data_IF_382386119916
#
_entry.id   IF_382386119916
#
_cell.length_a   1.000
_cell.length_b   1.000
_cell.length_c   1.000
_cell.angle_alpha   90.00
_cell.angle_beta   90.00
_cell.angle_gamma   90.00
#
_symmetry.space_group_name_H-M   'P 1'
#
loop_
_entity.id
_entity.type
_entity.pdbx_description
1 polymer ?
#
# COMPACT_ATOMS: atom_id res chain seq x y z
N UNK A 1 -21.52 8.67 -21.29
CA UNK A 1 -20.71 8.03 -20.78
C UNK A 1 -20.60 7.98 -19.19
N UNK A 2 -20.88 7.03 -17.90
CA UNK A 2 -20.44 8.04 -16.71
C UNK A 2 -19.32 6.89 -16.80
N UNK A 3 -18.29 8.01 -16.49
CA UNK A 3 -17.43 7.65 -16.03
C UNK A 3 -17.42 7.08 -14.79
N UNK A 4 -16.85 5.75 -14.44
CA UNK A 4 -16.89 5.04 -13.18
C UNK A 4 -16.14 5.54 -12.17
N UNK A 5 -15.91 6.45 -11.87
CA UNK A 5 -15.27 6.97 -10.98
C UNK A 5 -14.72 6.22 -9.63
N UNK A 6 -13.70 5.43 -9.96
CA UNK A 6 -12.68 4.37 -8.85
C UNK A 6 -12.71 4.95 -7.75
N UNK A 7 -13.66 4.80 -6.46
CA UNK A 7 -13.22 5.18 -4.99
C UNK A 7 -12.08 5.16 -4.85
N UNK A 8 -11.31 6.12 -4.34
CA UNK A 8 -10.19 6.12 -3.89
C UNK A 8 -10.82 6.55 -2.25
N UNK A 9 -10.27 5.47 -1.78
CA UNK A 9 -10.55 5.06 -0.59
C UNK A 9 -9.63 4.07 -0.44
N UNK A 10 -8.65 3.92 0.65
CA UNK A 10 -7.68 3.16 1.01
C UNK A 10 -8.24 1.70 1.45
N UNK A 11 -9.13 1.51 2.12
CA UNK A 11 -9.97 0.41 2.21
C UNK A 11 -10.52 -0.26 0.68
N UNK A 12 -9.94 0.02 0.06
CA UNK A 12 -10.72 -0.49 -1.86
C UNK A 12 -9.30 -1.07 -1.81
N UNK A 13 -8.53 -0.83 -0.89
CA UNK A 13 -6.87 -1.03 -1.70
C UNK A 13 -5.93 -2.56 -0.34
N UNK A 14 -5.37 -3.52 -1.38
CA UNK A 14 -4.82 -4.34 -0.11
C UNK A 14 -3.62 -3.67 0.69
N UNK A 15 -3.39 -3.87 1.61
CA UNK A 15 -2.61 -3.51 2.42
C UNK A 15 -0.74 -3.36 1.94
N UNK A 16 -0.98 -4.75 0.93
CA UNK A 16 0.74 -5.00 -0.04
C UNK A 16 0.78 -3.74 -0.96
N UNK A 17 -0.15 -3.44 -1.38
CA UNK A 17 -0.69 -2.44 -2.32
C UNK A 17 -0.09 -0.86 -1.86
N UNK A 18 -0.83 -0.51 -0.88
CA UNK A 18 -0.76 0.92 0.26
C UNK A 18 0.74 0.75 1.06
N UNK A 19 1.38 -0.20 1.55
CA UNK A 19 2.47 -0.46 1.80
C UNK A 19 3.78 0.00 0.44
N UNK A 20 3.65 -0.40 -0.21
CA UNK A 20 4.08 -0.36 -1.81
C UNK A 20 4.50 0.99 -2.61
N UNK A 21 2.85 1.52 -2.18
CA UNK A 21 2.83 3.05 -2.57
C UNK A 21 3.63 3.77 -0.95
N UNK A 22 3.51 3.80 -0.14
CA UNK A 22 4.35 4.42 0.92
C UNK A 22 5.94 4.05 0.43
N UNK A 23 6.39 2.52 0.95
CA UNK A 23 7.97 3.06 0.19
C UNK A 23 8.15 3.71 -1.01
N UNK A 24 7.19 3.46 -1.69
CA UNK A 24 7.83 4.07 -3.12
C UNK A 24 7.86 5.61 -2.65
N UNK A 25 7.20 6.48 -1.49
CA UNK A 25 7.21 7.79 -1.53
C UNK A 25 8.68 8.06 -1.03
N UNK A 26 8.28 7.08 -0.05
CA UNK A 26 9.95 7.31 0.91
C UNK A 26 11.04 7.20 0.17
N UNK A 27 11.27 6.27 -0.74
CA UNK A 27 12.55 5.95 -1.60
C UNK A 27 12.67 6.89 -2.48
N UNK A 28 11.40 8.06 -2.71
CA UNK A 28 11.89 8.98 -3.46
C UNK A 28 11.89 10.33 -3.00
N UNK A 29 11.41 10.49 -1.47
CA UNK A 29 11.90 11.55 -0.69
C UNK A 29 13.32 11.25 -0.51
N UNK A 30 14.00 9.73 -0.32
CA UNK A 30 15.43 9.70 -0.07
C UNK A 30 16.02 9.99 -0.89
N UNK A 31 15.82 9.77 -2.20
CA UNK A 31 16.75 9.66 -3.36
C UNK A 31 17.67 11.07 -3.16
N UNK A 32 19.11 10.74 -3.73
CA UNK A 32 19.77 11.78 -4.09
C UNK A 32 19.84 13.21 -4.69
N UNK A 33 18.52 12.94 -6.00
CA UNK A 33 18.20 13.98 -6.94
C UNK A 33 16.91 14.15 -6.12
N UNK A 34 16.46 15.49 -5.17
CA UNK A 34 15.29 16.04 -5.21
C UNK A 34 14.44 16.30 -6.24
N UNK A 35 15.00 16.02 -7.50
CA UNK A 35 14.33 16.31 -8.73
C UNK A 35 13.51 14.98 -9.19
N UNK A 36 13.74 13.96 -8.21
CA UNK A 36 13.27 12.36 -8.50
C UNK A 36 11.53 12.71 -7.78
N UNK A 37 11.65 13.49 -6.30
CA UNK A 37 10.31 13.49 -6.11
C UNK A 37 9.31 14.21 -6.27
N UNK A 38 8.90 13.57 -7.70
CA UNK A 38 7.84 14.29 -8.15
C UNK A 38 6.87 13.38 -8.21
N UNK A 39 5.16 13.90 -8.57
CA UNK A 39 4.33 13.06 -8.83
C UNK A 39 4.00 11.99 -9.49
N UNK A 40 4.43 12.53 -10.85
CA UNK A 40 4.44 11.93 -12.10
C UNK A 40 5.22 10.59 -12.14
N UNK A 41 6.83 11.09 -11.51
CA UNK A 41 7.98 9.88 -11.70
C UNK A 41 7.42 8.95 -10.26
N UNK A 42 7.06 9.25 -9.51
CA UNK A 42 5.96 8.44 -7.86
C UNK A 42 4.92 7.36 -8.81
N UNK A 43 4.37 8.06 -9.09
CA UNK A 43 3.31 7.36 -10.16
C UNK A 43 4.15 6.11 -11.01
N UNK A 44 4.75 6.49 -12.23
CA UNK A 44 5.68 5.81 -13.16
C UNK A 44 6.23 4.52 -11.87
N UNK A 45 7.13 4.80 -10.90
CA UNK A 45 7.52 4.24 -10.32
C UNK A 45 6.45 2.63 -9.95
N UNK A 46 5.47 3.42 -9.16
CA UNK A 46 4.55 3.25 -8.50
C UNK A 46 4.04 1.97 -9.19
N UNK A 47 3.58 2.42 -10.53
CA UNK A 47 2.59 1.34 -11.50
C UNK A 47 3.60 0.04 -12.19
N UNK A 48 5.56 0.46 -12.35
CA UNK A 48 5.89 -0.19 -12.92
C UNK A 48 6.30 -1.47 -11.79
N UNK A 49 5.97 -1.66 -10.48
CA UNK A 49 6.13 -2.89 -10.12
C UNK A 49 5.08 -3.67 -10.26
N UNK A 50 5.12 -5.06 -10.07
CA UNK A 50 4.62 -6.37 -9.95
C UNK A 50 3.23 -6.22 -9.22
N UNK A 51 3.47 -6.06 -8.05
CA UNK A 51 2.33 -6.02 -7.03
C UNK A 51 1.40 -4.55 -7.13
N UNK A 52 1.70 -3.88 -8.22
CA UNK A 52 0.72 -2.85 -8.43
C UNK A 52 0.07 -3.26 -9.98
N UNK A 53 0.42 -4.13 -10.57
CA UNK A 53 -0.45 -5.02 -11.40
C UNK A 53 -2.07 -5.03 -11.42
N UNK A 54 -3.17 -4.31 -12.02
CA UNK A 54 -4.05 -4.20 -12.17
C UNK A 54 -4.81 -2.64 -11.46
N UNK A 55 -3.59 -1.79 -11.30
CA UNK A 55 -4.38 -0.74 -10.75
C UNK A 55 -4.25 0.24 -11.71
N UNK A 56 -4.79 1.00 -11.86
CA UNK A 56 -4.86 2.23 -12.81
C UNK A 56 -5.49 3.80 -12.20
N UNK A 57 -4.25 4.20 -11.63
CA UNK A 57 -4.27 5.47 -10.71
C UNK A 57 -3.92 6.52 -11.69
N UNK A 58 -4.62 7.54 -11.96
CA UNK A 58 -3.77 8.90 -12.20
C UNK A 58 -3.28 9.35 -11.23
N UNK A 59 -2.55 10.58 -11.41
CA UNK A 59 -1.80 11.07 -10.54
C UNK A 59 -2.34 12.16 -9.41
N UNK A 60 -4.06 12.81 -9.95
CA UNK A 60 -4.68 13.28 -8.50
C UNK A 60 -5.12 12.06 -7.76
N UNK A 61 -5.52 10.47 -8.95
CA UNK A 61 -6.08 9.38 -7.12
C UNK A 61 -4.71 8.71 -6.58
N UNK A 62 -3.56 9.18 -7.10
CA UNK A 62 -2.45 8.94 -6.16
C UNK A 62 -1.86 9.74 -5.25
N UNK A 63 -2.20 10.95 -5.03
CA UNK A 63 -2.20 12.04 -4.12
C UNK A 63 -3.77 11.85 -3.46
N UNK A 64 -4.67 11.35 -3.59
CA UNK A 64 -5.71 11.37 -2.86
C UNK A 64 -5.37 10.44 -2.33
N UNK A 65 -5.24 9.20 -2.61
CA UNK A 65 -4.76 8.18 -2.12
C UNK A 65 -3.77 7.87 -0.50
N UNK A 66 -2.75 8.82 -1.06
CA UNK A 66 -1.94 8.74 0.02
C UNK A 66 -2.04 10.00 0.98
N UNK A 67 -3.18 11.09 0.29
CA UNK A 67 -4.15 12.10 1.48
C UNK A 67 -4.91 11.59 2.47
N UNK A 68 -5.69 10.16 1.87
CA UNK A 68 -6.83 9.45 2.32
C UNK A 68 -5.48 8.74 3.45
N UNK A 69 -4.83 7.94 3.38
CA UNK A 69 -3.95 7.43 4.19
C UNK A 69 -3.89 7.41 5.32
N UNK A 70 -2.99 8.83 5.60
CA UNK A 70 -2.20 9.46 6.07
C UNK A 70 -3.21 10.52 7.15
N UNK A 71 -4.52 10.80 6.88
CA UNK A 71 -5.44 11.73 7.32
C UNK A 71 -5.86 10.23 8.18
N UNK A 72 -6.37 9.37 7.81
CA UNK A 72 -6.90 7.90 8.31
C UNK A 72 -6.21 7.68 9.64
N UNK A 73 -4.74 7.76 9.59
CA UNK A 73 -3.99 7.17 10.29
C UNK A 73 -3.34 8.54 11.66
N UNK A 74 -4.51 9.44 11.68
CA UNK A 74 -4.19 11.09 11.99
C UNK A 74 -2.51 11.48 11.96
N UNK A 75 -2.16 10.86 10.76
CA UNK A 75 -0.46 11.52 10.49
C UNK A 75 -0.71 13.10 9.81
N UNK A 76 -1.78 13.29 9.38
CA UNK A 76 -1.92 14.56 8.74
C UNK A 76 -3.06 15.20 9.53
N UNK A 77 -3.35 16.54 9.83
CA UNK A 77 -4.29 16.96 10.18
C UNK A 77 -5.23 17.16 8.99
N UNK A 78 -4.73 17.54 7.65
CA UNK A 78 -5.30 17.80 6.97
C UNK A 78 -4.90 17.33 5.53
N UNK A 79 -5.35 16.93 4.11
CA UNK A 79 -4.97 16.81 3.17
C UNK A 79 -4.31 17.66 2.62
N UNK A 80 -2.55 17.06 1.99
CA UNK A 80 -2.27 18.37 1.23
C UNK A 80 -3.09 18.66 -0.01
N UNK A 81 -2.32 19.74 -0.78
CA UNK A 81 -3.13 20.07 -2.66
C UNK A 81 -1.79 20.13 -3.61
N UNK A 82 -0.55 19.97 -2.90
CA UNK A 82 0.74 20.16 -3.62
C UNK A 82 1.44 18.96 -3.08
N UNK A 83 2.01 17.56 -3.94
CA UNK A 83 3.10 16.51 -3.75
C UNK A 83 3.97 16.80 -3.01
N UNK A 84 4.59 18.19 -3.55
CA UNK A 84 6.03 18.04 -2.50
C UNK A 84 5.74 19.00 -1.32
N UNK A 85 4.69 19.40 -1.03
CA UNK A 85 4.50 19.10 0.82
C UNK A 85 4.54 18.42 1.36
N UNK A 86 4.49 16.90 0.84
CA UNK A 86 5.25 15.49 1.73
C UNK A 86 6.64 15.85 2.18
N UNK A 87 7.67 16.73 1.40
CA UNK A 87 8.66 16.93 2.23
C UNK A 87 8.92 16.74 3.16
N UNK A 88 7.91 18.23 3.77
CA UNK A 88 8.15 18.03 5.30
C UNK A 88 7.48 17.49 5.95
N UNK A 89 6.93 16.14 5.88
CA UNK A 89 5.87 15.33 6.36
C UNK A 89 7.13 14.16 6.29
N UNK A 90 8.29 13.97 6.02
CA UNK A 90 9.18 12.72 5.79
C UNK A 90 8.95 11.99 7.30
N UNK A 91 8.70 12.41 8.23
CA UNK A 91 9.06 11.66 9.67
C UNK A 91 7.50 10.96 10.07
N UNK A 92 6.29 11.42 9.23
CA UNK A 92 4.92 10.67 9.07
C UNK A 92 4.91 9.57 7.87
N UNK A 93 5.63 10.03 6.83
CA UNK A 93 6.21 8.88 6.03
C UNK A 93 6.46 7.68 6.46
N UNK A 94 7.73 7.95 7.57
CA UNK A 94 8.49 7.34 7.85
C UNK A 94 7.19 5.90 8.82
N UNK A 95 6.46 6.80 9.69
CA UNK A 95 5.44 5.89 10.55
C UNK A 95 4.68 5.28 9.71
N UNK A 96 4.04 6.11 8.76
CA UNK A 96 3.27 5.26 7.61
C UNK A 96 3.55 3.92 7.02
N UNK A 97 4.93 3.87 6.62
CA UNK A 97 5.71 2.45 6.13
C UNK A 97 5.72 1.61 7.57
N UNK A 98 6.19 2.28 9.06
CA UNK A 98 6.05 0.93 9.85
C UNK A 98 4.98 0.52 9.86
N UNK A 99 3.58 1.70 9.96
CA UNK A 99 2.42 0.80 10.46
C UNK A 99 1.42 -0.25 9.27
N UNK A 100 2.00 0.28 8.18
CA UNK A 100 1.46 -0.72 6.94
C UNK A 100 2.29 -2.17 6.45
N UNK A 101 3.76 -1.77 7.49
CA UNK A 101 4.34 -3.09 7.42
C UNK A 101 4.08 -3.71 8.45
N UNK A 102 3.56 -3.34 9.55
CA UNK A 102 3.40 -4.15 11.24
C UNK A 102 2.03 -4.68 10.71
N UNK A 103 0.47 -3.88 9.85
CA UNK A 103 -0.24 -4.61 9.23
C UNK A 103 -0.34 -5.99 8.66
N UNK A 104 0.58 -5.80 7.42
CA UNK A 104 0.90 -6.68 6.38
C UNK A 104 1.75 -7.82 7.07
N UNK A 105 2.34 -7.55 8.60
CA UNK A 105 3.47 -8.81 9.12
C UNK A 105 2.36 -9.89 9.36
N UNK A 106 1.14 -8.80 10.41
CA UNK A 106 0.02 -9.84 10.78
C UNK A 106 -0.46 -10.54 9.59
N UNK A 107 -0.93 -10.05 8.65
CA UNK A 107 -2.36 -10.43 7.72
C UNK A 107 -1.36 -11.84 7.10
N UNK A 108 -0.10 -11.51 6.63
CA UNK A 108 0.50 -12.61 6.32
C UNK A 108 1.29 -14.26 7.89
N UNK A 109 1.11 -13.74 8.86
CA UNK A 109 1.10 -14.73 9.82
C UNK A 109 -0.21 -15.83 10.48
N UNK A 110 -1.31 -14.32 10.15
CA UNK A 110 -3.03 -15.30 10.04
C UNK A 110 -2.75 -16.26 8.93
N UNK A 111 -2.48 -15.71 7.65
CA UNK A 111 -2.86 -16.52 6.67
C UNK A 111 -2.11 -17.74 6.71
N UNK A 112 -0.56 -17.65 7.13
CA UNK A 112 0.04 -18.90 7.37
C UNK A 112 -0.20 -20.12 7.95
N UNK A 113 -1.23 -19.17 9.94
CA UNK A 113 -1.63 -20.49 10.90
C UNK A 113 -2.62 -21.10 10.02
N UNK A 114 -3.82 -20.29 9.01
CA UNK A 114 -4.83 -20.55 8.62
C UNK A 114 -4.14 -22.09 7.34
N UNK A 115 -3.31 -21.56 6.53
CA UNK A 115 -3.06 -22.82 5.67
C UNK A 115 -2.39 -23.85 6.23
N UNK A 116 -1.71 -23.73 7.60
CA UNK A 116 -0.79 -24.70 7.90
C UNK A 116 -2.08 -25.70 8.69
N UNK A 117 -3.01 -24.97 9.33
CA UNK A 117 -4.42 -26.05 10.03
C UNK A 117 -5.09 -26.70 8.39
N UNK A 118 -5.64 -25.99 7.75
CA UNK A 118 -5.95 -26.84 6.16
C UNK A 118 -5.15 -27.96 5.25
N UNK A 119 -3.43 -27.33 5.80
CA UNK A 119 -2.76 -28.59 5.75
C UNK A 119 -3.17 -29.75 6.27
N UNK A 120 -2.93 -29.79 7.25
CA UNK A 120 -3.04 -30.35 8.13
C UNK A 120 -3.94 -31.42 8.39
N UNK A 121 -5.37 -30.52 8.36
CA UNK A 121 -7.04 -31.43 7.97
C UNK A 121 -6.92 -32.56 6.98
N UNK A 122 -6.32 -31.73 5.47
CA UNK A 122 -5.93 -32.46 4.19
C UNK A 122 -4.90 -33.69 4.24
N UNK A 123 -4.21 -33.19 4.88
CA UNK A 123 -3.39 -34.70 5.35
C UNK A 123 -4.01 -35.76 6.17
N UNK A 124 -4.57 -35.35 7.05
CA UNK A 124 -5.37 -36.31 8.03
C UNK A 124 -6.43 -36.96 7.06
N UNK A 125 -7.53 -36.47 6.45
CA UNK A 125 -8.06 -36.89 5.59
C UNK A 125 -7.80 -37.66 4.66
N UNK A 126 -6.59 -37.76 3.85
CA UNK A 126 -5.92 -38.74 3.28
C UNK A 126 -5.73 -39.76 3.83
N UNK A 127 -4.88 -40.05 5.00
CA UNK A 127 -4.51 -41.08 5.44
C UNK A 127 -5.76 -42.09 5.84
N UNK A 128 -7.13 -41.26 6.46
CA UNK A 128 -8.09 -41.87 6.36
C UNK A 128 -8.84 -42.52 5.24
N UNK A 129 -8.51 -41.75 3.99
CA UNK A 129 -8.73 -42.29 3.04
C UNK A 129 -7.95 -43.74 2.46
N UNK A 130 -7.04 -43.50 2.94
CA UNK A 130 -6.23 -44.87 2.91
C UNK A 130 -6.25 -46.09 3.84
N UNK A 131 -6.70 -45.90 4.69
CA UNK A 131 -7.24 -46.98 5.41
C UNK A 131 -8.42 -47.36 5.44
#
# INVERSE_FOLDING_TARGET
>A
MSVTINKVSASSYTTQSLLLLAQTVFAAMNSPSAKDFKLSLIRTKFLSHPLSKGLDLTEHQLLALLNDLMVERELLTQPVTNFEEYLDYKDEIVTLCETLYGERLQELEAAMDTNKTEFNENVNMLKELQS
#
